data_IF_967932579404
#
_entry.id   IF_967932579404
#
_cell.length_a   1.000
_cell.length_b   1.000
_cell.length_c   1.000
_cell.angle_alpha   90.00
_cell.angle_beta   90.00
_cell.angle_gamma   90.00
#
_symmetry.space_group_name_H-M   'P 1'
#
loop_
_entity.id
_entity.type
_entity.pdbx_description
1 polymer ?
#
# COMPACT_ATOMS: atom_id res chain seq x y z
N UNK A 1 24.62 -53.21 29.01
CA UNK A 1 23.07 -52.65 27.81
C UNK A 1 23.53 -51.20 27.75
N UNK A 2 24.10 -51.13 26.84
CA UNK A 2 24.66 -49.28 26.46
C UNK A 2 23.92 -49.09 25.19
N UNK A 3 23.50 -47.43 25.54
CA UNK A 3 22.70 -46.73 24.72
C UNK A 3 23.09 -46.17 23.57
N UNK A 4 21.95 -46.99 22.23
CA UNK A 4 22.52 -46.13 21.10
C UNK A 4 21.40 -45.04 21.01
N UNK A 5 21.17 -43.55 21.10
CA UNK A 5 20.73 -42.56 20.69
C UNK A 5 20.91 -42.86 19.31
N UNK A 6 19.56 -42.69 18.91
CA UNK A 6 19.05 -42.40 17.58
C UNK A 6 19.55 -40.77 17.38
N UNK A 7 20.59 -40.36 17.02
CA UNK A 7 20.99 -38.91 16.62
C UNK A 7 20.73 -39.01 15.32
N UNK A 8 20.19 -38.45 14.21
CA UNK A 8 19.98 -37.60 13.05
C UNK A 8 19.33 -38.51 12.32
N UNK A 9 17.90 -37.61 11.65
CA UNK A 9 17.72 -37.49 10.42
C UNK A 9 16.27 -36.21 10.02
N UNK A 10 16.28 -35.01 10.67
CA UNK A 10 15.21 -34.25 10.79
C UNK A 10 15.92 -32.86 10.38
N UNK A 11 16.70 -32.43 9.59
CA UNK A 11 17.21 -30.93 9.86
C UNK A 11 17.69 -30.57 8.09
N UNK A 12 17.12 -31.77 7.24
CA UNK A 12 17.67 -31.58 5.42
C UNK A 12 16.26 -30.89 4.80
N UNK A 13 15.36 -30.34 5.51
CA UNK A 13 14.49 -30.20 4.65
C UNK A 13 14.01 -28.76 4.31
N UNK A 14 14.68 -27.92 5.84
CA UNK A 14 14.40 -26.27 5.26
C UNK A 14 15.31 -25.66 4.66
N UNK A 15 16.28 -25.88 3.18
CA UNK A 15 17.27 -25.46 2.60
C UNK A 15 16.57 -25.15 1.44
N UNK A 16 15.15 -25.60 0.82
CA UNK A 16 14.73 -25.34 0.19
C UNK A 16 13.53 -23.79 -0.32
N UNK A 17 13.93 -23.23 0.91
CA UNK A 17 12.89 -21.63 0.60
C UNK A 17 13.55 -20.43 0.59
N UNK A 18 15.13 -20.82 0.28
CA UNK A 18 15.73 -19.18 0.01
C UNK A 18 16.15 -19.09 -1.46
N UNK A 19 14.97 -18.91 -2.39
CA UNK A 19 14.91 -18.77 -3.69
C UNK A 19 15.43 -17.06 -3.69
N UNK A 20 16.53 -16.74 -4.29
CA UNK A 20 17.09 -15.28 -4.92
C UNK A 20 15.42 -14.35 -5.20
N UNK A 21 14.50 -14.03 -4.21
CA UNK A 21 14.23 -12.97 -4.51
C UNK A 21 14.86 -11.84 -4.77
N UNK A 22 15.40 -11.81 -6.23
CA UNK A 22 16.42 -10.55 -6.41
C UNK A 22 15.15 -9.45 -6.50
N UNK A 23 14.86 -8.63 -5.73
CA UNK A 23 14.69 -7.28 -5.45
C UNK A 23 14.95 -6.80 -6.31
N UNK A 24 14.24 -6.76 -7.92
CA UNK A 24 14.72 -5.69 -9.22
C UNK A 24 14.05 -4.49 -8.56
N UNK A 25 15.59 -3.57 -8.99
CA UNK A 25 15.34 -1.88 -8.77
C UNK A 25 14.65 -1.40 -9.91
N UNK A 26 13.73 -1.24 -9.94
CA UNK A 26 13.40 -0.52 -11.30
C UNK A 26 12.93 1.15 -10.99
N UNK A 27 13.92 1.54 -12.60
CA UNK A 27 13.96 2.84 -12.42
C UNK A 27 12.77 3.01 -13.07
N UNK A 28 12.08 3.42 -12.27
CA UNK A 28 10.54 4.76 -12.34
C UNK A 28 10.54 5.75 -13.19
N UNK A 29 11.53 6.17 -13.71
CA UNK A 29 11.44 7.62 -14.25
C UNK A 29 11.79 7.03 -16.38
N UNK A 30 12.05 5.74 -15.95
CA UNK A 30 12.26 5.28 -17.32
C UNK A 30 10.57 3.92 -17.64
N UNK A 31 10.02 3.76 -16.49
CA UNK A 31 8.77 3.47 -16.92
C UNK A 31 7.23 4.18 -17.61
N UNK A 32 7.12 3.44 -18.54
CA UNK A 32 6.11 3.52 -19.57
C UNK A 32 4.71 2.89 -18.84
N UNK A 33 3.60 3.51 -19.51
CA UNK A 33 1.94 3.52 -19.52
C UNK A 33 1.82 2.18 -19.97
N UNK A 34 3.03 1.15 -21.18
CA UNK A 34 3.03 -0.30 -21.42
C UNK A 34 3.25 -1.08 -20.56
N UNK A 35 4.50 -1.21 -19.37
CA UNK A 35 5.04 -1.75 -18.56
C UNK A 35 3.93 -1.75 -17.60
N UNK A 36 2.93 -0.46 -17.25
CA UNK A 36 1.82 -0.45 -15.88
C UNK A 36 0.75 -0.86 -16.65
N UNK A 37 0.23 -1.38 -17.35
CA UNK A 37 -0.78 -2.01 -18.03
C UNK A 37 -0.51 -3.34 -18.88
N UNK A 38 0.77 -3.57 -18.59
CA UNK A 38 1.33 -5.38 -19.00
C UNK A 38 1.40 -6.00 -17.12
N UNK A 39 1.53 -5.30 -16.07
CA UNK A 39 1.74 -5.67 -14.76
C UNK A 39 0.36 -6.39 -14.69
N UNK A 40 0.75 -7.41 -13.90
CA UNK A 40 -0.70 -7.97 -13.03
C UNK A 40 -1.33 -7.02 -12.65
N UNK A 41 -2.49 -7.00 -12.19
CA UNK A 41 -3.38 -6.36 -11.18
C UNK A 41 -3.03 -5.72 -10.04
N UNK A 42 -2.89 -6.40 -8.94
CA UNK A 42 -2.06 -6.35 -7.64
C UNK A 42 -0.80 -5.62 -7.95
N UNK A 43 0.32 -5.69 -8.38
CA UNK A 43 1.29 -5.42 -8.65
C UNK A 43 0.96 -3.24 -9.55
N UNK A 44 0.44 -3.33 -10.18
CA UNK A 44 -0.12 -2.16 -10.76
C UNK A 44 -1.37 -1.03 -9.54
N UNK A 45 -1.72 -2.22 -8.92
CA UNK A 45 -2.22 -1.54 -7.75
C UNK A 45 -1.51 -0.31 -6.55
N UNK A 46 -0.45 -1.47 -6.46
CA UNK A 46 0.49 -1.01 -5.74
C UNK A 46 1.01 0.19 -6.33
N UNK A 47 1.93 -0.14 -8.04
CA UNK A 47 2.35 0.90 -8.27
C UNK A 47 1.50 2.49 -8.57
N UNK A 48 0.86 2.23 -8.56
CA UNK A 48 -0.36 3.51 -8.84
C UNK A 48 -0.83 4.00 -7.05
N UNK A 49 -0.57 3.89 -6.28
CA UNK A 49 -0.64 3.79 -4.86
C UNK A 49 0.75 3.94 -4.71
N UNK A 50 2.38 3.81 -5.15
CA UNK A 50 3.21 4.50 -5.01
C UNK A 50 3.32 5.76 -5.77
N UNK A 51 2.93 5.88 -7.06
CA UNK A 51 2.97 6.98 -7.31
C UNK A 51 1.95 8.02 -7.19
N UNK A 52 0.80 7.79 -6.74
CA UNK A 52 -0.15 8.91 -5.71
C UNK A 52 0.90 9.38 -4.80
N UNK A 53 1.63 8.93 -4.04
CA UNK A 53 2.22 9.06 -3.03
C UNK A 53 3.01 9.96 -3.24
N UNK A 54 3.94 9.58 -4.54
CA UNK A 54 5.24 10.08 -4.95
C UNK A 54 4.94 11.74 -5.22
N UNK A 55 3.87 11.43 -6.07
CA UNK A 55 3.11 13.25 -6.39
C UNK A 55 2.39 14.05 -5.27
N UNK A 56 2.09 13.29 -4.20
CA UNK A 56 1.28 13.78 -3.23
C UNK A 56 2.52 14.70 -2.55
N UNK A 57 3.54 13.72 -2.24
CA UNK A 57 4.83 14.06 -1.27
C UNK A 57 5.37 15.57 -2.38
N UNK A 58 5.47 15.27 -3.37
CA UNK A 58 6.49 16.69 -4.35
C UNK A 58 5.51 17.71 -4.40
N UNK A 59 4.27 17.68 -3.96
CA UNK A 59 3.27 18.80 -4.06
C UNK A 59 3.16 19.19 -2.55
N UNK A 60 3.87 18.67 -1.20
CA UNK A 60 3.58 18.47 0.21
C UNK A 60 2.68 18.36 0.73
N UNK A 61 1.39 17.57 0.16
CA UNK A 61 -0.31 17.26 0.73
C UNK A 61 0.75 16.02 2.05
N UNK A 62 -0.18 16.22 2.96
CA UNK A 62 0.29 15.49 4.13
C UNK A 62 -1.52 14.88 4.62
N UNK A 63 -2.35 14.88 3.89
CA UNK A 63 -3.78 14.52 3.64
C UNK A 63 -3.50 12.96 2.41
N UNK A 64 -4.20 11.75 3.21
CA UNK A 64 -4.66 10.93 1.81
C UNK A 64 -6.05 10.71 1.80
N UNK A 65 -6.47 11.13 0.80
CA UNK A 65 -7.89 11.52 0.78
C UNK A 65 -8.12 9.83 -0.27
N UNK A 66 -8.91 9.05 0.51
CA UNK A 66 -8.48 7.52 -0.74
C UNK A 66 -10.00 7.81 -1.86
N UNK A 67 -10.85 8.54 -1.53
CA UNK A 67 -11.30 9.33 -3.01
C UNK A 67 -10.93 9.57 -4.26
N UNK A 68 -9.77 10.46 -3.63
CA UNK A 68 -8.95 10.76 -4.91
C UNK A 68 -8.09 9.78 -5.52
N UNK A 69 -8.01 9.47 -4.62
CA UNK A 69 -6.66 8.50 -4.72
C UNK A 69 -7.17 7.16 -5.83
N UNK A 70 -8.11 6.74 -5.55
CA UNK A 70 -8.95 5.84 -6.23
C UNK A 70 -9.45 6.53 -7.66
N UNK A 71 -10.14 7.91 -7.64
CA UNK A 71 -10.51 8.36 -9.14
C UNK A 71 -9.30 8.38 -9.67
N UNK A 72 -8.04 8.89 -9.11
CA UNK A 72 -6.69 9.15 -9.98
C UNK A 72 -6.26 7.90 -10.09
N UNK A 73 -5.97 6.85 -9.59
CA UNK A 73 -5.24 5.52 -10.09
C UNK A 73 -6.47 5.05 -11.50
N UNK A 74 -7.69 5.09 -11.03
CA UNK A 74 -8.82 5.46 -12.83
C UNK A 74 -8.16 6.00 -13.68
N UNK A 75 -8.08 7.45 -13.31
CA UNK A 75 -7.65 8.52 -14.65
C UNK A 75 -6.06 7.95 -15.28
N UNK A 76 -5.06 7.20 -14.10
CA UNK A 76 -4.23 6.75 -14.58
C UNK A 76 -4.22 5.96 -15.67
N UNK A 77 -5.08 4.76 -15.44
CA UNK A 77 -5.05 3.88 -16.13
C UNK A 77 -5.69 4.29 -17.76
N UNK A 78 -7.00 5.11 -17.52
CA UNK A 78 -7.54 5.44 -19.01
C UNK A 78 -6.80 6.49 -19.80
N UNK A 79 -5.94 7.06 -18.95
CA UNK A 79 -4.55 8.01 -19.74
C UNK A 79 -3.36 6.56 -20.17
N UNK A 80 -3.12 6.18 -19.56
CA UNK A 80 -2.42 4.99 -20.17
C UNK A 80 -2.39 4.16 -21.06
N UNK A 81 -4.04 3.77 -21.07
CA UNK A 81 -4.84 3.03 -22.13
C UNK A 81 -4.81 3.83 -23.48
N UNK A 82 -4.67 5.14 -23.29
CA UNK A 82 -4.81 6.12 -24.45
C UNK A 82 -3.16 6.32 -25.21
N UNK A 83 -2.54 6.35 -24.65
CA UNK A 83 -1.16 6.67 -24.99
C UNK A 83 -0.10 5.45 -23.87
N UNK A 84 0.55 3.92 -24.59
CA UNK A 84 1.03 3.29 -23.80
C UNK A 84 2.39 3.76 -23.70
N UNK A 85 3.27 5.47 -24.68
CA UNK A 85 4.19 5.39 -25.01
C UNK A 85 4.38 6.52 -23.12
N UNK A 86 3.35 7.07 -22.81
CA UNK A 86 3.82 7.84 -21.56
C UNK A 86 4.20 7.52 -20.51
N UNK A 87 5.23 8.66 -20.03
CA UNK A 87 5.97 8.29 -18.99
C UNK A 87 5.47 8.06 -17.66
N UNK A 88 5.40 6.82 -16.93
CA UNK A 88 4.79 7.48 -15.64
C UNK A 88 4.89 7.93 -14.46
N UNK A 89 6.49 8.85 -14.63
CA UNK A 89 7.07 9.90 -14.14
C UNK A 89 6.89 10.93 -15.20
N UNK A 90 5.68 11.99 -15.17
CA UNK A 90 5.25 13.17 -15.63
C UNK A 90 4.12 13.58 -15.48
N UNK A 91 4.44 15.02 -16.36
CA UNK A 91 3.10 16.02 -16.12
C UNK A 91 2.01 15.55 -16.53
N UNK A 92 1.60 14.30 -17.56
CA UNK A 92 0.55 14.18 -17.74
C UNK A 92 0.09 12.94 -17.11
N UNK A 93 1.05 12.11 -16.30
CA UNK A 93 0.64 11.31 -15.48
C UNK A 93 0.74 11.85 -13.81
N UNK A 94 1.27 12.87 -13.46
CA UNK A 94 0.18 14.11 -12.10
C UNK A 94 -0.80 14.11 -12.41
N UNK A 95 -1.22 14.31 -13.33
CA UNK A 95 -2.56 15.62 -13.65
C UNK A 95 -3.55 14.42 -13.21
N UNK A 96 -3.18 13.07 -14.40
CA UNK A 96 -3.99 12.09 -13.69
C UNK A 96 -4.56 11.94 -12.31
N UNK A 97 -3.28 11.98 -12.09
CA UNK A 97 -3.38 11.32 -10.44
C UNK A 97 -3.56 11.71 -9.51
N UNK A 98 -3.50 13.20 -9.38
CA UNK A 98 -3.51 14.30 -8.76
C UNK A 98 -5.04 15.31 -8.73
N UNK A 99 -5.52 14.98 -9.79
CA UNK A 99 -7.20 15.12 -10.51
C UNK A 99 -7.21 16.93 -10.61
N UNK A 100 -6.06 17.05 -11.51
CA UNK A 100 -6.16 18.56 -12.31
C UNK A 100 -7.39 18.04 -13.48
N UNK A 101 -8.47 18.85 -13.65
CA UNK A 101 -9.56 18.76 -14.27
C UNK A 101 -9.24 18.53 -15.86
N UNK A 102 -8.89 17.00 -16.37
CA UNK A 102 -9.36 16.82 -17.45
C UNK A 102 -10.35 17.29 -18.32
N UNK A 103 -10.47 17.64 -19.08
CA UNK A 103 -11.47 18.21 -19.98
C UNK A 103 -12.27 16.64 -20.87
N UNK A 104 -11.51 15.85 -20.95
CA UNK A 104 -12.31 14.75 -21.83
C UNK A 104 -12.41 13.45 -21.24
N UNK A 105 -12.58 13.70 -19.53
CA UNK A 105 -13.18 12.42 -18.59
C UNK A 105 -14.79 12.64 -18.58
N UNK A 106 -15.50 11.53 -18.17
CA UNK A 106 -16.92 11.47 -18.18
C UNK A 106 -16.71 11.79 -16.62
N UNK A 107 -17.70 12.03 -16.29
CA UNK A 107 -18.90 12.73 -14.54
C UNK A 107 -17.81 11.09 -13.71
N UNK A 108 -17.51 11.43 -12.67
CA UNK A 108 -17.05 10.43 -11.88
C UNK A 108 -18.33 9.47 -11.51
N UNK A 109 -18.05 8.10 -11.53
CA UNK A 109 -18.66 7.20 -11.01
C UNK A 109 -19.48 7.43 -9.61
N UNK A 110 -19.90 7.60 -9.17
CA UNK A 110 -20.59 7.33 -7.40
C UNK A 110 -19.64 6.87 -6.68
N UNK A 111 -18.75 6.94 -5.87
CA UNK A 111 -18.25 5.47 -4.63
C UNK A 111 -19.08 4.44 -4.42
N UNK A 112 -18.57 3.18 -4.53
CA UNK A 112 -19.18 2.05 -4.10
C UNK A 112 -18.99 2.38 -2.89
N UNK A 113 -20.32 2.02 -2.11
CA UNK A 113 -20.38 2.17 -0.58
C UNK A 113 -19.08 1.73 0.24
N UNK A 114 -18.54 2.37 0.98
CA UNK A 114 -17.56 1.71 1.71
C UNK A 114 -17.84 0.46 2.40
N UNK A 115 -17.16 -0.56 2.05
CA UNK A 115 -17.40 -1.34 2.86
C UNK A 115 -17.41 -0.89 4.56
N UNK A 116 -18.32 -2.00 5.75
CA UNK A 116 -18.43 -1.66 7.01
C UNK A 116 -17.37 -1.40 7.36
N UNK A 117 -16.19 -0.79 7.78
CA UNK A 117 -14.80 -0.54 8.17
C UNK A 117 -15.00 -1.20 9.70
N UNK A 118 -14.93 -2.79 10.45
CA UNK A 118 -14.67 -2.79 11.59
C UNK A 118 -14.03 -2.18 12.28
N UNK A 119 -14.74 -1.28 13.58
CA UNK A 119 -13.73 -0.68 14.61
C UNK A 119 -12.74 -1.09 14.71
N UNK A 120 -11.48 -0.73 15.27
CA UNK A 120 -10.42 -1.33 16.38
C UNK A 120 -11.35 -1.74 17.61
N UNK A 121 -11.28 -2.59 18.34
CA UNK A 121 -11.91 -2.70 19.70
C UNK A 121 -10.66 -1.82 20.50
N UNK A 122 -11.73 -0.92 21.10
CA UNK A 122 -10.70 -0.23 22.31
C UNK A 122 -10.44 -0.83 22.97
N UNK A 123 -8.96 -1.18 23.71
CA UNK A 123 -8.86 -1.57 24.69
C UNK A 123 -9.40 -0.77 25.94
N UNK A 124 -9.92 -1.60 26.82
CA UNK A 124 -10.47 -1.35 28.33
C UNK A 124 -9.79 -0.42 29.18
N UNK A 125 -10.13 0.76 29.20
CA UNK A 125 -9.41 1.74 30.22
C UNK A 125 -9.41 0.65 31.32
N UNK A 126 -8.41 0.48 31.84
CA UNK A 126 -7.67 0.21 33.17
C UNK A 126 -8.11 1.05 34.41
N UNK A 127 -9.15 1.06 35.27
CA UNK A 127 -9.15 2.26 36.15
C UNK A 127 -8.01 2.46 37.16
N UNK A 128 -7.22 3.50 37.34
CA UNK A 128 -6.42 4.14 38.07
C UNK A 128 -6.53 3.38 39.95
N UNK A 129 -5.72 2.55 40.65
CA UNK A 129 -6.37 2.40 42.06
C UNK A 129 -6.59 3.51 42.94
N UNK A 130 -8.00 3.59 43.66
CA UNK A 130 -7.61 4.35 44.76
C UNK A 130 -6.80 4.59 45.91
N UNK A 131 -6.78 6.13 46.16
CA UNK A 131 -6.12 6.66 47.05
C UNK A 131 -5.93 5.61 48.27
N UNK A 132 -5.09 4.99 49.36
CA UNK A 132 -5.16 4.51 50.25
C UNK A 132 -5.56 6.09 51.65
N UNK A 133 -6.25 5.26 52.49
CA UNK A 133 -7.27 5.90 53.57
C UNK A 133 -5.60 6.02 54.70
N UNK A 134 -5.64 7.31 55.43
CA UNK A 134 -5.08 8.22 56.46
C UNK A 134 -5.13 6.97 57.34
N UNK A 135 -4.00 6.48 58.38
CA UNK A 135 -3.56 5.78 59.32
C UNK A 135 -3.95 6.84 60.28
N UNK A 136 -4.91 6.55 61.73
CA UNK A 136 -4.96 7.58 63.00
C UNK A 136 -3.83 7.71 63.56
N UNK A 137 -3.16 8.44 64.30
CA UNK A 137 -2.25 8.35 64.85
C UNK A 137 -2.97 8.17 66.35
N UNK A 138 -1.35 7.24 67.02
CA UNK A 138 -1.70 6.96 68.42
C UNK A 138 -0.33 7.12 69.37
#
# INVERSE_FOLDING_TARGET
MCRKGFVGLSAAVLAMLTGPGAAQVADLRQASCAQFLEMPAAERTQLALWLHGYYAGAAQRSSLDRGKLEEGAGALQQACSQNRAMPLIGIEARAALMGEPNPLAPPPSPPAAPAPQVAPASPAATAPAAPGRPTPLR
#
